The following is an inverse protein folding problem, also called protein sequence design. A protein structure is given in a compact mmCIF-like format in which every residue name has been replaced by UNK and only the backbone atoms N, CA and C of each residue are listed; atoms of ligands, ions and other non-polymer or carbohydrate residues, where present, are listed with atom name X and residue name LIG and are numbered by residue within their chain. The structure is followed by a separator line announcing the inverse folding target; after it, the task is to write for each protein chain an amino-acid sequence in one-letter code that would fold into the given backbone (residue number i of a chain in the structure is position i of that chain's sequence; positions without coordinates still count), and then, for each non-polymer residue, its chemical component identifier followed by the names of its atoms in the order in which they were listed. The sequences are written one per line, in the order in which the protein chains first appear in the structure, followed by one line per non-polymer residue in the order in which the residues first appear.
data_IF_930105740924
#
_entry.id   IF_930105740924
#
_cell.length_a   1.000
_cell.length_b   1.000
_cell.length_c   1.000
_cell.angle_alpha   90.00
_cell.angle_beta   90.00
_cell.angle_gamma   90.00
#
_symmetry.space_group_name_H-M   'P 1'
#
loop_
_entity.id
_entity.type
_entity.pdbx_description
1 polymer ?
#
# COMPACT_ATOMS: atom_id res chain seq x y z
N UNK A 1 4.46 -16.91 -0.07
CA UNK A 1 4.50 -17.69 1.10
C UNK A 1 5.29 -18.77 1.02
N UNK A 2 6.13 -19.19 0.23
CA UNK A 2 7.35 -20.49 0.23
C UNK A 2 8.30 -19.53 1.12
N UNK A 3 8.89 -19.08 1.18
CA UNK A 3 9.98 -18.51 1.75
C UNK A 3 9.82 -18.68 3.56
N UNK A 4 8.20 -18.71 3.96
CA UNK A 4 7.98 -18.66 5.24
C UNK A 4 8.63 -20.09 5.74
N UNK A 5 8.54 -20.98 5.42
CA UNK A 5 9.00 -22.70 5.14
C UNK A 5 10.35 -22.76 5.22
N UNK A 6 10.81 -21.73 5.58
CA UNK A 6 12.22 -21.52 6.02
C UNK A 6 12.51 -20.79 7.13
N UNK A 7 11.75 -20.58 7.73
CA UNK A 7 11.79 -19.60 9.20
C UNK A 7 10.62 -19.72 10.17
N UNK A 8 9.55 -20.52 10.12
CA UNK A 8 8.21 -20.71 10.28
C UNK A 8 7.64 -22.09 10.16
N UNK A 9 6.93 -22.47 11.35
CA UNK A 9 6.18 -24.18 10.87
C UNK A 9 4.75 -23.51 10.21
N UNK A 10 4.31 -24.05 9.39
CA UNK A 10 3.03 -24.07 7.94
C UNK A 10 1.51 -23.22 9.52
N UNK A 11 1.44 -22.27 8.62
CA UNK A 11 -0.26 -21.06 8.93
C UNK A 11 -1.11 -22.64 9.21
N UNK A 12 -1.97 -22.01 10.18
CA UNK A 12 -3.37 -22.71 10.58
C UNK A 12 -4.55 -21.81 10.19
N UNK A 13 -4.52 -21.05 9.45
CA UNK A 13 -5.64 -19.99 9.22
C UNK A 13 -6.38 -20.21 7.53
N UNK A 14 -7.29 -20.30 7.29
CA UNK A 14 -8.03 -19.80 6.23
C UNK A 14 -8.13 -18.66 5.58
N UNK A 15 -7.36 -17.49 5.69
CA UNK A 15 -7.62 -16.46 5.15
C UNK A 15 -6.27 -16.56 4.15
N UNK A 16 -6.38 -16.20 3.11
CA UNK A 16 -5.45 -16.88 2.24
C UNK A 16 -4.50 -16.13 1.50
N UNK A 17 -4.90 -14.46 1.23
CA UNK A 17 -4.42 -13.12 0.75
C UNK A 17 -4.18 -11.82 1.16
N UNK A 18 -3.43 -11.12 0.64
CA UNK A 18 -3.90 -9.96 1.05
C UNK A 18 -4.92 -8.64 0.50
N UNK A 19 -5.24 -9.49 -0.56
CA UNK A 19 -6.21 -9.12 -1.48
C UNK A 19 -8.10 -9.29 -0.94
N UNK A 20 -7.88 -10.31 0.11
CA UNK A 20 -8.93 -11.30 0.54
C UNK A 20 -9.37 -10.03 1.17
N UNK A 21 -8.56 -9.53 2.08
CA UNK A 21 -8.84 -8.17 3.25
C UNK A 21 -9.29 -7.50 2.68
N UNK A 22 -9.05 -6.62 1.67
CA UNK A 22 -9.79 -5.75 1.13
C UNK A 22 -11.26 -5.84 0.85
N UNK A 23 -11.05 -7.28 0.00
CA UNK A 23 -13.08 -7.58 -0.11
C UNK A 23 -13.57 -7.84 1.26
N UNK A 24 -12.97 -8.62 1.68
CA UNK A 24 -14.06 -8.18 3.49
C UNK A 24 -13.96 -7.21 3.73
N UNK A 25 -13.43 -6.48 3.55
CA UNK A 25 -13.72 -5.18 4.53
C UNK A 25 -14.62 -4.65 3.68
N UNK A 26 -14.79 -4.54 2.60
CA UNK A 26 -15.90 -3.92 1.70
C UNK A 26 -17.13 -4.80 1.62
N UNK A 27 -17.15 -6.17 1.87
CA UNK A 27 -18.43 -6.80 2.46
C UNK A 27 -19.06 -6.68 3.55
N UNK A 28 -18.06 -6.11 5.07
CA UNK A 28 -18.45 -5.53 5.95
C UNK A 28 -18.73 -4.10 5.95
N UNK A 29 -18.24 -2.92 5.03
CA UNK A 29 -19.25 -1.82 4.91
C UNK A 29 -20.61 -1.79 4.28
N UNK A 30 -20.78 -3.06 3.38
CA UNK A 30 -22.33 -3.28 2.72
C UNK A 30 -22.94 -4.35 4.03
N UNK A 31 -22.25 -4.83 4.28
CA UNK A 31 -23.69 -5.81 5.36
C UNK A 31 -23.71 -5.53 6.97
N UNK A 32 -22.52 -4.62 7.19
CA UNK A 32 -22.15 -3.81 8.78
C UNK A 32 -22.56 -4.89 10.06
N UNK A 33 -21.26 -5.76 9.82
CA UNK A 33 -21.91 -7.17 10.88
C UNK A 33 -21.13 -6.55 12.17
N UNK A 34 -20.79 -5.48 12.80
CA UNK A 34 -20.51 -5.01 14.26
C UNK A 34 -19.65 -3.29 13.87
N UNK A 35 -19.29 -2.56 15.22
CA UNK A 35 -18.76 -1.23 14.50
C UNK A 35 -17.40 -1.56 14.88
N UNK A 36 -16.53 -2.61 15.84
CA UNK A 36 -15.14 -2.57 15.40
C UNK A 36 -14.90 -4.31 16.00
N UNK A 37 -13.67 -4.71 15.98
CA UNK A 37 -12.81 -5.30 15.74
C UNK A 37 -13.38 -6.54 16.76
N UNK A 38 -14.20 -5.93 17.86
CA UNK A 38 -14.88 -6.97 18.66
C UNK A 38 -15.71 -7.35 18.50
N UNK A 39 -16.81 -6.80 17.92
CA UNK A 39 -18.05 -6.98 17.86
C UNK A 39 -18.52 -7.45 16.49
N UNK A 40 -17.64 -7.48 15.73
CA UNK A 40 -17.69 -7.69 13.76
C UNK A 40 -16.63 -8.66 14.00
N UNK A 41 -17.30 -10.02 13.47
CA UNK A 41 -16.50 -11.10 12.89
C UNK A 41 -15.56 -10.65 11.60
N UNK A 42 -16.27 -10.13 10.46
CA UNK A 42 -15.28 -9.88 9.49
C UNK A 42 -14.11 -8.78 10.08
N UNK A 43 -14.05 -7.90 11.23
CA UNK A 43 -13.09 -7.08 11.18
C UNK A 43 -12.11 -8.11 11.92
N UNK A 44 -12.88 -8.82 12.94
CA UNK A 44 -11.85 -9.58 13.81
C UNK A 44 -10.93 -10.36 13.05
N UNK A 45 -11.52 -11.19 11.68
CA UNK A 45 -11.03 -11.99 10.84
C UNK A 45 -9.57 -11.17 10.32
N UNK A 46 -10.22 -9.76 9.73
CA UNK A 46 -8.71 -9.03 9.20
C UNK A 46 -7.44 -8.65 10.15
N UNK A 47 -8.26 -8.72 11.55
CA UNK A 47 -6.68 -8.14 12.18
C UNK A 47 -6.42 -9.85 12.65
N UNK A 48 -6.84 -10.39 12.85
CA UNK A 48 -6.44 -11.83 13.14
C UNK A 48 -5.00 -12.18 11.63
N UNK A 49 -5.69 -11.64 10.70
CA UNK A 49 -4.48 -11.66 9.04
C UNK A 49 -3.84 -10.78 9.25
N UNK A 50 -3.98 -9.69 9.56
CA UNK A 50 -2.96 -8.65 9.94
C UNK A 50 -2.20 -8.71 11.16
N UNK A 51 -2.22 -9.68 12.31
CA UNK A 51 -1.38 -9.66 13.19
C UNK A 51 -0.20 -10.70 12.64
N UNK A 52 -1.08 -11.69 11.89
CA UNK A 52 -0.10 -12.78 11.78
C UNK A 52 1.08 -12.65 10.44
N UNK A 53 1.02 -11.59 9.64
CA UNK A 53 1.64 -11.12 8.67
C UNK A 53 3.02 -10.20 9.17
N UNK A 54 2.38 -9.48 10.43
CA UNK A 54 3.30 -8.88 11.12
C UNK A 54 4.02 -9.46 12.46
N UNK A 55 3.45 -10.89 12.38
CA UNK A 55 4.83 -11.90 13.57
C UNK A 55 5.71 -12.07 12.48
N UNK A 56 5.27 -13.06 10.88
CA UNK A 56 5.77 -13.27 10.00
C UNK A 56 7.28 -12.43 9.36
N UNK A 57 6.52 -11.35 9.65
CA UNK A 57 7.64 -10.38 9.05
C UNK A 57 9.03 -10.01 10.16
N UNK A 58 8.23 -9.89 11.55
CA UNK A 58 9.06 -9.49 12.68
C UNK A 58 10.32 -11.46 12.58
N UNK A 59 9.79 -12.59 12.41
CA UNK A 59 10.30 -13.46 12.13
C UNK A 59 11.28 -13.68 11.21
N UNK A 60 11.03 -13.55 10.13
CA UNK A 60 11.44 -13.10 8.82
C UNK A 60 13.12 -12.06 9.31
N UNK A 61 12.77 -11.46 10.15
CA UNK A 61 13.48 -10.52 9.68
C UNK A 61 14.56 -11.11 11.17
N UNK A 62 14.43 -11.59 12.11
CA UNK A 62 15.17 -12.56 12.91
C UNK A 62 16.25 -13.91 12.33
N UNK A 63 15.44 -14.01 11.49
CA UNK A 63 16.08 -15.16 10.88
C UNK A 63 17.02 -14.64 9.90
N UNK A 64 17.02 -13.82 8.93
CA UNK A 64 17.53 -13.10 8.42
C UNK A 64 18.99 -12.21 9.00
N UNK A 65 18.72 -12.21 9.87
CA UNK A 65 20.59 -11.58 10.87
C UNK A 65 20.68 -12.59 11.70
N UNK A 66 20.07 -13.55 11.78
CA UNK A 66 20.15 -15.08 12.52
C UNK A 66 21.61 -15.67 11.10
N UNK A 67 21.18 -15.61 9.90
CA UNK A 67 21.48 -16.11 8.63
C UNK A 67 23.15 -15.23 8.01
N UNK A 68 22.76 -13.68 8.35
CA UNK A 68 23.55 -12.67 8.66
C UNK A 68 25.01 -12.62 9.42
N UNK A 69 24.43 -13.09 10.93
CA UNK A 69 25.86 -13.32 11.70
C UNK A 69 26.62 -14.67 11.48
N UNK A 70 25.80 -15.76 11.20
CA UNK A 70 26.19 -17.05 10.52
C UNK A 70 27.42 -16.70 9.72
N UNK A 71 26.95 -15.91 8.45
CA UNK A 71 27.84 -15.89 7.22
C UNK A 71 28.90 -15.04 7.59
N UNK A 72 29.27 -14.49 8.76
CA UNK A 72 29.95 -13.41 9.40
C UNK A 72 29.69 -11.99 8.66
N UNK A 73 28.28 -11.43 7.82
CA UNK A 73 28.15 -10.56 7.38
C UNK A 73 28.16 -9.55 8.25
N UNK A 74 28.87 -8.39 8.21
CA UNK A 74 28.59 -7.06 8.79
C UNK A 74 27.01 -6.76 8.35
N UNK A 75 26.31 -5.82 9.49
CA UNK A 75 25.21 -5.07 8.51
C UNK A 75 25.43 -3.96 8.78
N UNK A 76 25.72 -3.42 7.13
CA UNK A 76 25.80 -1.89 6.49
C UNK A 76 24.26 -1.69 6.14
N UNK A 77 23.84 -0.47 6.99
CA UNK A 77 22.70 0.45 7.08
C UNK A 77 23.14 0.80 5.67
N UNK A 78 21.44 0.43 4.64
CA UNK A 78 21.77 0.89 3.20
C UNK A 78 21.76 2.71 3.56
N UNK A 79 22.75 3.28 2.67
CA UNK A 79 23.17 4.95 3.01
C UNK A 79 21.53 4.96 1.91
N UNK A 80 20.66 5.56 2.76
CA UNK A 80 19.89 6.15 1.79
C UNK A 80 20.52 7.60 1.52
N UNK A 81 20.21 7.69 0.26
CA UNK A 81 20.33 9.46 -0.18
C UNK A 81 20.20 10.22 0.65
N UNK A 82 20.83 11.57 1.05
CA UNK A 82 19.47 12.56 2.19
C UNK A 82 18.85 12.98 1.04
N UNK A 83 17.11 13.21 1.20
CA UNK A 83 16.65 13.70 0.32
C UNK A 83 16.70 15.13 -0.27
N UNK A 84 17.34 15.83 -1.15
CA UNK A 84 16.98 16.66 -2.02
C UNK A 84 16.27 17.89 -0.84
N UNK A 85 16.67 19.13 -1.30
CA UNK A 85 15.64 20.30 -0.22
C UNK A 85 14.67 20.18 -1.16
N UNK A 86 14.29 20.07 -2.33
CA UNK A 86 13.21 19.70 -3.16
C UNK A 86 12.19 18.77 -2.95
N UNK A 87 13.02 17.72 -2.43
CA UNK A 87 11.88 16.16 -2.22
C UNK A 87 11.78 16.35 -0.84
N UNK A 88 12.24 17.25 0.22
CA UNK A 88 12.17 17.53 1.60
C UNK A 88 11.24 18.42 1.47
N UNK A 89 11.09 19.67 0.63
CA UNK A 89 9.77 20.53 0.80
C UNK A 89 8.62 19.86 0.19
N UNK A 90 8.71 18.79 -1.40
CA UNK A 90 7.37 18.24 -1.79
C UNK A 90 7.00 17.48 -0.79
N UNK A 91 7.30 16.55 0.26
CA UNK A 91 6.78 16.09 1.28
C UNK A 91 6.22 17.03 2.43
N UNK A 92 6.78 17.95 2.73
CA UNK A 92 6.35 18.96 3.67
C UNK A 92 4.79 19.46 2.75
N UNK A 93 5.23 19.85 1.85
CA UNK A 93 3.81 20.74 0.97
C UNK A 93 2.82 19.55 0.91
N UNK A 94 2.84 18.15 0.69
CA UNK A 94 2.03 17.29 0.68
C UNK A 94 1.58 17.15 1.75
N UNK A 95 2.35 17.08 2.96
CA UNK A 95 1.69 17.22 4.52
C UNK A 95 0.79 17.79 4.58
N UNK A 96 1.10 19.03 4.73
CA UNK A 96 0.49 20.40 4.80
C UNK A 96 -1.28 20.52 4.08
N UNK A 97 -1.24 19.81 2.38
CA UNK A 97 -1.90 20.00 1.59
C UNK A 97 -2.99 18.74 2.04
N UNK A 98 -2.78 17.82 2.53
CA UNK A 98 -3.34 16.61 3.45
C UNK A 98 -4.21 16.97 4.44
N UNK A 99 -3.16 17.74 5.49
CA UNK A 99 -4.32 18.26 6.33
C UNK A 99 -5.06 19.45 6.19
N UNK A 100 -4.46 20.03 5.35
CA UNK A 100 -5.66 21.10 4.93
C UNK A 100 -7.15 20.76 4.35
N UNK A 101 -7.18 19.38 3.18
CA UNK A 101 -8.27 18.98 3.10
C UNK A 101 -8.75 18.13 4.34
N UNK A 102 -8.21 17.27 4.52
CA UNK A 102 -8.67 16.54 5.81
C UNK A 102 -9.49 17.48 6.75
N UNK A 103 -8.97 18.84 7.12
CA UNK A 103 -9.43 19.42 8.44
C UNK A 103 -10.89 20.20 7.55
N UNK A 104 -11.14 20.54 5.98
CA UNK A 104 -12.03 21.00 5.45
C UNK A 104 -13.19 19.71 5.32
N UNK A 105 -12.95 18.81 5.30
CA UNK A 105 -13.59 17.93 5.29
C UNK A 105 -14.27 17.75 6.65
N UNK A 106 -13.74 17.75 7.88
CA UNK A 106 -13.86 17.80 9.11
C UNK A 106 -15.56 18.84 9.41
N UNK A 107 -14.62 19.97 9.00
CA UNK A 107 -15.53 21.52 9.26
C UNK A 107 -16.75 21.29 8.46
N UNK A 108 -16.92 20.77 7.05
CA UNK A 108 -18.09 20.54 6.77
C UNK A 108 -18.80 19.25 7.33
N UNK A 109 -18.23 18.33 7.87
CA UNK A 109 -19.01 17.10 8.61
C UNK A 109 -19.93 18.07 9.22
N UNK A 110 -19.00 18.52 10.16
CA UNK A 110 -19.31 19.15 11.47
C UNK A 110 -20.38 20.43 11.74
N UNK A 111 -20.76 21.19 10.66
CA UNK A 111 -21.62 21.96 9.92
C UNK A 111 -22.95 21.73 9.99
N UNK A 112 -22.99 20.04 9.77
CA UNK A 112 -24.75 19.66 9.40
C UNK A 112 -25.84 20.04 8.49
N UNK A 113 -25.59 18.73 7.80
CA UNK A 113 -26.72 18.58 6.70
C UNK A 113 -27.88 19.68 5.89
N UNK A 114 -26.79 21.07 5.93
CA UNK A 114 -27.46 22.14 5.46
C UNK A 114 -27.08 22.09 4.02
N UNK A 115 -27.14 21.04 3.44
CA UNK A 115 -26.12 20.89 1.70
C UNK A 115 -26.62 22.18 0.80
N UNK A 116 -26.30 23.27 1.14
CA UNK A 116 -25.99 24.50 0.33
C UNK A 116 -25.51 24.68 -0.93
N UNK A 117 -25.61 25.10 -1.99
CA UNK A 117 -24.33 24.79 -3.12
C UNK A 117 -23.38 25.62 -2.77
N UNK A 118 -22.94 26.26 -1.91
CA UNK A 118 -21.97 26.20 -1.19
C UNK A 118 -20.87 25.48 -0.63
N UNK A 119 -21.43 24.91 0.17
CA UNK A 119 -21.03 23.64 1.07
C UNK A 119 -20.23 22.62 -0.25
N UNK A 120 -21.07 22.59 -1.56
CA UNK A 120 -20.21 21.50 -2.56
C UNK A 120 -19.54 22.15 -3.20
N UNK A 121 -19.21 23.41 -3.35
CA UNK A 121 -17.95 23.48 -3.91
C UNK A 121 -16.92 23.73 -3.13
N UNK A 122 -16.70 23.78 -1.25
CA UNK A 122 -16.00 23.45 -0.74
C UNK A 122 -15.62 22.59 -0.26
N UNK A 123 -16.36 21.28 -0.50
CA UNK A 123 -15.99 19.44 -0.05
C UNK A 123 -15.39 19.00 -1.79
N UNK A 124 -16.15 19.76 -3.16
CA UNK A 124 -14.88 19.31 -4.27
C UNK A 124 -13.58 20.04 -4.06
N UNK A 125 -13.53 21.38 -3.89
CA UNK A 125 -12.27 21.84 -3.53
C UNK A 125 -11.22 20.73 -2.88
N UNK A 126 -11.80 20.59 -1.69
CA UNK A 126 -11.27 19.55 -0.23
C UNK A 126 -10.50 18.82 -1.19
N UNK A 127 -11.14 17.74 -2.02
CA UNK A 127 -11.16 17.08 -2.72
C UNK A 127 -9.95 16.71 -4.05
N UNK A 128 -10.10 18.17 -4.72
CA UNK A 128 -9.19 18.81 -5.41
C UNK A 128 -7.86 18.72 -5.25
N UNK A 129 -7.76 19.03 -3.98
CA UNK A 129 -6.56 19.66 -3.21
C UNK A 129 -5.32 18.09 -3.42
N UNK A 130 -6.49 17.10 -3.26
CA UNK A 130 -5.17 15.73 -3.24
C UNK A 130 -5.47 14.82 -4.69
N UNK A 131 -6.04 15.16 -5.66
CA UNK A 131 -6.39 14.76 -7.03
C UNK A 131 -5.20 13.93 -7.36
N UNK A 132 -4.29 14.77 -7.90
CA UNK A 132 -2.88 14.77 -8.47
C UNK A 132 -2.48 13.44 -7.52
N UNK A 133 -2.44 13.47 -6.62
CA UNK A 133 -1.57 12.27 -5.92
C UNK A 133 -2.23 10.97 -5.68
N UNK A 134 -3.37 11.51 -6.09
CA UNK A 134 -4.55 10.20 -5.44
C UNK A 134 -4.62 9.45 -6.85
N UNK A 135 -4.37 10.24 -8.15
CA UNK A 135 -4.40 9.92 -9.50
C UNK A 135 -3.24 9.54 -9.83
N UNK A 136 -2.22 9.82 -9.03
CA UNK A 136 -0.65 8.74 -9.30
C UNK A 136 -0.61 7.63 -8.83
N UNK A 137 -0.98 7.29 -8.12
CA UNK A 137 -1.39 5.86 -7.32
C UNK A 137 -1.66 4.82 -8.50
N UNK A 138 -2.32 4.84 -9.37
CA UNK A 138 -2.66 3.33 -10.42
C UNK A 138 -1.35 3.46 -11.22
N UNK A 139 -0.24 4.39 -11.77
CA UNK A 139 1.02 4.21 -12.25
C UNK A 139 1.52 3.26 -11.82
N UNK A 140 1.84 3.68 -10.56
CA UNK A 140 2.75 2.81 -9.12
C UNK A 140 2.31 1.27 -9.13
N UNK A 141 0.75 0.72 -9.67
CA UNK A 141 0.24 -0.56 -9.22
C UNK A 141 0.68 -1.06 -10.22
N UNK A 142 0.63 -0.57 -11.96
CA UNK A 142 0.49 -0.99 -13.00
C UNK A 142 2.06 -1.08 -13.14
N UNK A 143 3.22 -0.23 -12.62
CA UNK A 143 4.38 -0.64 -12.37
C UNK A 143 4.83 -2.31 -11.74
N UNK A 144 3.58 -2.41 -10.81
CA UNK A 144 4.24 -3.76 -9.89
C UNK A 144 3.59 -4.99 -10.65
N UNK A 145 2.26 -4.46 -11.79
CA UNK A 145 1.66 -5.61 -11.70
C UNK A 145 2.35 -6.10 -13.18
N UNK A 146 2.82 -5.44 -13.88
CA UNK A 146 4.07 -5.37 -14.96
C UNK A 146 5.34 -5.81 -14.37
N UNK A 147 5.79 -5.78 -13.48
CA UNK A 147 6.83 -6.80 -13.10
C UNK A 147 6.63 -7.78 -12.62
N UNK A 148 5.43 -8.15 -12.47
CA UNK A 148 5.08 -9.74 -12.30
C UNK A 148 4.67 -10.52 -13.36
N UNK A 149 4.36 -9.75 -14.53
CA UNK A 149 3.91 -10.07 -15.70
C UNK A 149 5.14 -11.04 -16.33
N UNK A 150 4.19 -12.28 -17.39
CA UNK A 150 5.23 -12.98 -18.22
C UNK A 150 5.51 -12.24 -18.94
N UNK A 151 6.49 -12.61 -20.08
CA UNK A 151 7.06 -11.56 -21.31
C UNK A 151 6.00 -12.21 -22.60
N UNK A 152 5.05 -13.21 -22.52
CA UNK A 152 3.91 -13.03 -23.27
C UNK A 152 3.18 -12.14 -23.06
N UNK A 153 2.22 -12.22 -21.60
CA UNK A 153 1.20 -10.80 -20.96
C UNK A 153 1.81 -9.85 -21.65
N UNK A 154 3.05 -9.28 -20.66
CA UNK A 154 3.64 -8.02 -21.91
C UNK A 154 3.39 -7.50 -23.27
N UNK A 155 3.44 -8.90 -23.62
CA UNK A 155 3.30 -8.11 -25.80
C UNK A 155 2.11 -8.11 -25.59
N UNK A 156 0.84 -7.96 -24.79
CA UNK A 156 -0.39 -8.18 -24.89
C UNK A 156 -0.62 -6.39 -24.10
N UNK A 157 -0.06 -6.40 -23.16
CA UNK A 157 -0.31 -4.80 -22.44
C UNK A 157 0.25 -4.13 -23.67
N UNK A 158 -0.73 -3.05 -24.20
CA UNK A 158 -0.51 -1.40 -24.72
C UNK A 158 0.47 -0.94 -24.40
N UNK A 159 0.44 -0.88 -23.34
CA UNK A 159 1.64 0.18 -22.28
C UNK A 159 3.05 -0.22 -22.18
N UNK A 160 3.09 -1.61 -22.25
CA UNK A 160 4.60 -2.60 -22.41
C UNK A 160 5.41 -2.29 -24.19
N UNK A 161 6.24 -1.88 -23.98
CA UNK A 161 7.43 -2.71 -25.10
C UNK A 161 8.15 -3.49 -25.17
N UNK A 162 7.58 -4.51 -24.91
CA UNK A 162 7.77 -5.85 -25.26
C UNK A 162 9.13 -6.66 -26.60
N UNK A 163 9.20 -7.77 -26.28
CA UNK A 163 10.51 -7.81 -27.55
C UNK A 163 11.86 -6.93 -27.77
N UNK A 164 12.06 -6.37 -26.63
CA UNK A 164 13.27 -5.44 -26.81
C UNK A 164 14.57 -6.32 -27.05
N UNK A 165 15.38 -6.12 -27.93
CA UNK A 165 16.73 -7.28 -27.92
C UNK A 165 17.95 -6.40 -27.72
N UNK A 166 18.50 -6.08 -26.47
CA UNK A 166 19.73 -5.36 -26.56
C UNK A 166 21.10 -5.78 -27.25
N UNK A 167 21.21 -4.98 -28.51
CA UNK A 167 22.11 -5.23 -29.31
C UNK A 167 23.64 -4.54 -28.41
N UNK A 168 24.61 -5.36 -28.53
CA UNK A 168 25.74 -5.64 -28.62
C UNK A 168 26.39 -3.86 -29.56
N UNK A 169 27.37 -3.33 -29.00
CA UNK A 169 28.28 -2.03 -29.52
C UNK A 169 28.77 -2.93 -30.56
N UNK A 170 28.53 -3.21 -31.92
CA UNK A 170 29.39 -3.81 -32.85
C UNK A 170 30.67 -2.59 -32.86
N UNK A 171 31.79 -3.66 -32.18
CA UNK A 171 33.43 -3.21 -32.14
C UNK A 171 33.42 -3.26 -33.49
#
# INVERSE_FOLDING_TARGET
KNIEHLYKDKRAGEVATAMDSVVYYERWLELWDGDDWQTSKTLADIRAYNKEDCDSTWLLAEWLRALQREHGRAWTPRQRAEPTQAQSDAVGLRAEVQSLAAKMLEDIAADGDKKTGAMSVREILAYLLEFHWREAKPVFWAKYDRAAMTEDEMFEDVGCLAGLIRRSALR
#
